data_IF_629594574432
#
_entry.id   IF_629594574432
#
_cell.length_a   1.000
_cell.length_b   1.000
_cell.length_c   1.000
_cell.angle_alpha   90.00
_cell.angle_beta   90.00
_cell.angle_gamma   90.00
#
_symmetry.space_group_name_H-M   'P 1'
#
loop_
_entity.id
_entity.type
_entity.pdbx_description
1 polymer ?
#
# COMPACT_ATOMS: atom_id res chain seq x y z
N UNK A 1 9.54 -5.58 -20.99
CA UNK A 1 11.01 -6.07 -19.76
C UNK A 1 11.60 -5.03 -19.29
N UNK A 2 11.91 -4.57 -19.34
CA UNK A 2 12.81 -2.91 -19.02
C UNK A 2 11.75 -2.21 -18.09
N UNK A 3 10.77 -1.79 -18.45
CA UNK A 3 9.74 -1.02 -17.89
C UNK A 3 8.96 -2.36 -16.60
N UNK A 4 8.85 -2.94 -16.89
CA UNK A 4 8.35 -4.64 -15.52
C UNK A 4 9.24 -4.93 -14.95
N UNK A 5 11.09 -4.83 -14.98
CA UNK A 5 11.91 -5.17 -14.21
C UNK A 5 12.04 -4.06 -13.26
N UNK A 6 12.48 -2.63 -14.03
CA UNK A 6 12.01 -1.52 -13.14
C UNK A 6 10.99 -1.40 -11.76
N UNK A 7 9.55 -1.84 -12.48
CA UNK A 7 8.81 -1.79 -11.42
C UNK A 7 8.74 -3.03 -10.04
N UNK A 8 9.13 -4.27 -10.64
CA UNK A 8 9.55 -5.16 -9.90
C UNK A 8 10.76 -4.92 -8.82
N UNK A 9 11.67 -4.42 -9.26
CA UNK A 9 13.28 -3.60 -8.24
C UNK A 9 12.11 -2.47 -7.24
N UNK A 10 11.94 -1.72 -7.91
CA UNK A 10 11.20 -0.44 -7.17
C UNK A 10 10.30 -0.41 -6.50
N UNK A 11 9.28 -1.68 -7.16
CA UNK A 11 8.08 -1.43 -5.84
C UNK A 11 7.85 -2.86 -5.04
N UNK A 12 8.45 -3.77 -6.08
CA UNK A 12 8.09 -5.47 -5.60
C UNK A 12 9.62 -5.27 -4.36
N UNK A 13 10.64 -4.80 -4.51
CA UNK A 13 11.81 -4.39 -3.36
C UNK A 13 11.73 -3.56 -2.21
N UNK A 14 11.35 -2.12 -3.30
CA UNK A 14 11.73 -1.49 -2.19
C UNK A 14 10.90 -0.56 -1.41
N UNK A 15 9.59 -0.80 -2.12
CA UNK A 15 8.16 -0.22 -1.37
C UNK A 15 7.65 -1.10 -0.80
N UNK A 16 7.86 -2.29 -0.70
CA UNK A 16 7.30 -3.56 0.26
C UNK A 16 8.37 -3.14 1.65
N UNK A 17 9.51 -3.07 1.41
CA UNK A 17 10.72 -2.85 2.70
C UNK A 17 10.14 -1.77 3.31
N UNK A 18 10.28 -0.41 2.82
CA UNK A 18 9.55 0.69 3.25
C UNK A 18 8.48 0.84 3.84
N UNK A 19 7.39 -0.14 3.60
CA UNK A 19 6.14 -0.18 3.86
C UNK A 19 5.88 -1.20 5.35
N UNK A 20 6.95 -2.52 5.25
CA UNK A 20 7.28 -3.10 6.04
C UNK A 20 8.27 -2.43 7.60
N UNK A 21 8.94 -1.54 7.49
CA UNK A 21 9.65 -1.01 8.24
C UNK A 21 8.78 0.20 8.66
N UNK A 22 7.33 1.09 7.87
CA UNK A 22 7.03 1.67 8.58
C UNK A 22 5.57 1.26 9.58
N UNK A 23 4.91 0.20 8.77
CA UNK A 23 4.40 -0.48 9.88
C UNK A 23 4.86 -1.40 11.32
N UNK A 24 6.49 -1.42 11.30
CA UNK A 24 7.19 -1.69 12.40
C UNK A 24 7.45 -0.58 13.54
N UNK A 25 8.03 0.48 12.60
CA UNK A 25 8.32 1.73 13.48
C UNK A 25 7.15 2.68 13.68
N UNK A 26 6.35 3.14 13.21
CA UNK A 26 5.57 4.05 13.21
C UNK A 26 5.00 3.71 14.39
N UNK A 27 4.04 2.17 15.07
CA UNK A 27 3.37 1.57 16.05
C UNK A 27 4.44 1.75 17.80
N UNK A 28 5.85 1.51 17.37
CA UNK A 28 6.64 1.71 18.60
C UNK A 28 6.71 2.68 19.00
N UNK A 29 6.72 3.93 17.58
CA UNK A 29 6.74 5.67 17.70
C UNK A 29 5.66 5.89 18.73
N UNK A 30 4.22 5.92 18.27
CA UNK A 30 2.82 6.14 18.65
C UNK A 30 2.14 5.34 19.35
N UNK A 31 2.69 4.17 19.78
CA UNK A 31 2.06 3.31 20.40
C UNK A 31 0.15 2.77 20.04
N UNK A 32 0.21 2.92 18.83
CA UNK A 32 -0.68 3.01 18.47
C UNK A 32 -0.73 1.67 17.24
N UNK A 33 -1.30 0.20 17.27
CA UNK A 33 -1.58 -0.30 16.07
C UNK A 33 -2.62 -0.49 14.76
N UNK A 34 -2.31 0.08 13.87
CA UNK A 34 -3.23 -0.29 12.74
C UNK A 34 -4.40 -1.71 12.64
N UNK A 35 -4.90 -1.87 12.40
CA UNK A 35 -5.91 -3.08 12.35
C UNK A 35 -5.43 -3.84 11.20
N UNK A 36 -5.17 -4.93 11.64
CA UNK A 36 -4.58 -6.34 10.85
C UNK A 36 -5.19 -6.28 9.68
N UNK A 37 -6.66 -6.21 9.45
CA UNK A 37 -7.76 -6.96 8.18
C UNK A 37 -6.69 -5.31 7.22
N UNK A 38 -6.56 -4.26 7.69
CA UNK A 38 -6.65 -3.05 6.58
C UNK A 38 -5.31 -3.44 5.60
N UNK A 39 -4.00 -3.72 7.07
CA UNK A 39 -2.80 -3.88 6.70
C UNK A 39 -2.62 -5.40 5.86
N UNK A 40 -3.41 -5.66 6.03
CA UNK A 40 -3.84 -7.24 4.41
C UNK A 40 -4.13 -6.61 3.37
N UNK A 41 -5.39 -5.81 3.29
CA UNK A 41 -6.13 -5.60 2.04
C UNK A 41 -4.51 -4.26 1.39
N UNK A 42 -3.87 -4.15 2.37
CA UNK A 42 -3.08 -2.56 1.50
C UNK A 42 -1.64 -3.50 1.21
N UNK A 43 -1.82 -4.91 1.68
CA UNK A 43 -0.05 -5.96 1.22
C UNK A 43 -0.47 -6.32 -0.23
N UNK A 44 -2.25 -7.54 -0.13
CA UNK A 44 -3.14 -8.02 -1.37
C UNK A 44 -3.09 -6.95 -2.32
N UNK A 45 -3.72 -5.67 -2.36
CA UNK A 45 -3.94 -4.97 -3.40
C UNK A 45 -2.64 -4.66 -3.76
N UNK A 46 -1.32 -4.04 -3.24
CA UNK A 46 0.15 -3.53 -3.87
C UNK A 46 0.24 -5.12 -4.46
N UNK A 47 0.55 -6.12 -4.20
CA UNK A 47 1.15 -7.78 -4.37
C UNK A 47 0.32 -8.09 -5.85
N UNK A 48 -0.96 -7.93 -5.67
CA UNK A 48 -1.68 -8.11 -6.77
C UNK A 48 -1.73 -7.33 -7.86
N UNK A 49 -1.32 -6.02 -8.03
CA UNK A 49 -1.33 -4.98 -8.66
C UNK A 49 -0.27 -5.17 -9.41
N UNK A 50 1.01 -5.30 -8.45
CA UNK A 50 2.40 -5.97 -8.60
C UNK A 50 2.41 -7.08 -10.22
N UNK A 51 1.87 -7.96 -9.63
CA UNK A 51 1.44 -9.37 -10.04
C UNK A 51 1.06 -9.16 -12.18
N UNK A 52 -0.44 -8.04 -11.97
CA UNK A 52 -1.07 -8.11 -12.73
C UNK A 52 -0.04 -6.79 -13.53
N UNK A 53 0.86 -6.07 -13.29
CA UNK A 53 1.41 -4.85 -13.93
C UNK A 53 2.27 -6.09 -14.66
N UNK A 54 3.66 -6.61 -14.04
CA UNK A 54 4.70 -7.31 -13.98
C UNK A 54 4.95 -8.65 -15.11
N UNK A 55 3.49 -9.24 -15.21
CA UNK A 55 3.28 -10.22 -15.84
C UNK A 55 3.22 -10.70 -17.08
N UNK A 56 2.29 -9.04 -17.49
CA UNK A 56 1.66 -8.80 -18.43
C UNK A 56 2.19 -7.93 -19.75
N UNK A 57 3.78 -7.28 -18.55
CA UNK A 57 4.81 -6.17 -19.58
C UNK A 57 5.84 -7.48 -19.77
N UNK A 58 6.20 -8.52 -19.31
CA UNK A 58 6.97 -9.30 -19.22
C UNK A 58 6.65 -10.58 -20.46
N UNK A 59 5.55 -10.83 -20.75
CA UNK A 59 4.76 -11.56 -21.58
C UNK A 59 4.43 -10.63 -22.74
N UNK A 60 4.16 -9.61 -22.80
CA UNK A 60 4.22 -8.69 -24.31
C UNK A 60 5.39 -8.13 -24.18
N UNK A 61 6.42 -8.09 -23.73
CA UNK A 61 7.76 -7.82 -24.81
C UNK A 61 8.30 -9.33 -24.66
N UNK A 62 8.30 -10.30 -24.54
CA UNK A 62 8.54 -11.51 -25.19
C UNK A 62 7.73 -11.77 -26.23
N UNK A 63 6.73 -11.45 -26.64
CA UNK A 63 5.77 -11.46 -28.13
C UNK A 63 6.53 -10.38 -28.51
N UNK A 64 6.91 -9.30 -28.99
CA UNK A 64 7.10 -8.08 -29.12
C UNK A 64 8.57 -8.20 -29.80
N UNK A 65 9.62 -9.12 -28.75
CA UNK A 65 10.32 -9.53 -29.44
C UNK A 65 10.74 -10.38 -30.32
N UNK A 66 10.05 -11.32 -30.38
CA UNK A 66 9.26 -12.33 -31.17
C UNK A 66 9.09 -12.20 -32.63
N UNK A 67 8.12 -11.00 -32.63
CA UNK A 67 7.83 -10.26 -34.27
C UNK A 67 8.60 -9.30 -34.85
N UNK A 68 9.77 -8.99 -33.95
CA UNK A 68 10.66 -7.94 -34.41
C UNK A 68 11.72 -8.76 -34.80
N UNK A 69 11.66 -10.03 -34.45
CA UNK A 69 13.26 -11.15 -34.98
C UNK A 69 12.26 -11.71 -36.45
N UNK A 70 11.03 -11.84 -36.92
CA UNK A 70 10.82 -12.29 -37.74
C UNK A 70 10.45 -11.26 -38.81
N UNK A 71 10.82 -9.90 -38.35
CA UNK A 71 10.76 -8.73 -39.86
C UNK A 71 9.25 -8.55 -39.99
N UNK A 72 8.39 -8.44 -39.09
CA UNK A 72 7.07 -7.57 -38.81
C UNK A 72 7.08 -6.41 -39.27
N UNK A 73 6.51 -5.77 -39.87
CA UNK A 73 6.17 -4.52 -39.48
C UNK A 73 5.91 -3.80 -37.80
N UNK A 74 7.09 -2.89 -37.91
CA UNK A 74 7.08 -2.60 -36.18
C UNK A 74 5.36 -1.86 -36.02
N UNK A 75 4.30 -1.39 -36.51
CA UNK A 75 3.56 -1.09 -36.34
C UNK A 75 2.12 -2.34 -35.70
N UNK A 76 1.92 -3.71 -36.50
CA UNK A 76 1.94 -4.72 -35.61
C UNK A 76 1.96 -4.76 -34.48
N UNK A 77 3.71 -4.95 -34.29
CA UNK A 77 4.01 -4.94 -32.47
C UNK A 77 3.79 -4.32 -31.51
N UNK A 78 3.19 -3.06 -32.10
CA UNK A 78 2.66 -1.96 -31.20
C UNK A 78 0.67 -2.23 -30.70
N UNK A 79 0.29 -2.46 -32.19
CA UNK A 79 -0.99 -2.91 -31.84
C UNK A 79 -1.07 -4.15 -31.28
N UNK A 80 -0.54 -5.18 -31.48
CA UNK A 80 -0.34 -6.27 -30.30
C UNK A 80 -0.29 -6.12 -29.19
N UNK A 81 0.48 -4.98 -28.48
CA UNK A 81 0.41 -4.49 -27.26
C UNK A 81 -0.52 -3.72 -26.40
N UNK A 82 -2.14 -3.53 -27.17
CA UNK A 82 -2.87 -2.81 -26.55
C UNK A 82 -3.29 -4.18 -25.13
N UNK A 83 -3.77 -5.40 -25.45
CA UNK A 83 -3.99 -5.86 -24.21
C UNK A 83 -3.28 -5.73 -22.85
N UNK A 84 -2.21 -5.82 -23.27
CA UNK A 84 -1.06 -5.87 -22.09
C UNK A 84 -0.62 -4.42 -21.29
N UNK A 85 -1.48 -3.59 -22.43
CA UNK A 85 -1.21 -2.12 -21.77
C UNK A 85 -2.33 -2.23 -20.78
N UNK A 86 -4.03 -2.39 -21.19
CA UNK A 86 -4.85 -2.17 -20.31
C UNK A 86 -4.46 -3.24 -19.23
N UNK A 87 -4.07 -4.28 -19.09
CA UNK A 87 -3.57 -5.35 -17.70
C UNK A 87 -2.43 -4.57 -16.79
N UNK A 88 -1.35 -4.04 -17.61
CA UNK A 88 -0.58 -2.74 -17.17
C UNK A 88 -1.41 -1.05 -15.89
N UNK A 89 -2.26 -0.96 -17.07
CA UNK A 89 -2.99 0.14 -15.78
C UNK A 89 -4.09 -0.27 -15.24
N UNK A 90 -4.82 -1.73 -15.09
CA UNK A 90 -5.30 -2.58 -14.14
C UNK A 90 -4.80 -2.88 -13.03
N UNK A 91 -3.01 -3.28 -13.23
CA UNK A 91 -2.13 -3.56 -11.68
C UNK A 91 -1.87 -2.17 -11.47
N UNK A 92 -1.62 -1.37 -12.39
CA UNK A 92 -1.26 0.09 -11.91
C UNK A 92 -2.05 0.70 -10.60
N UNK A 93 -3.84 0.54 -11.34
CA UNK A 93 -5.01 1.27 -10.31
C UNK A 93 -4.84 0.49 -9.13
N UNK A 94 -4.75 -0.99 -9.34
CA UNK A 94 -4.66 -1.51 -7.69
C UNK A 94 -3.69 -1.26 -6.99
N UNK A 95 -2.16 -0.77 -7.37
CA UNK A 95 -1.27 -0.45 -6.93
C UNK A 95 -1.63 0.87 -6.00
N UNK A 96 -2.01 1.81 -7.27
CA UNK A 96 -2.69 3.33 -6.67
C UNK A 96 -3.27 3.23 -5.36
N UNK A 97 -4.33 2.67 -5.69
CA UNK A 97 -5.71 2.02 -4.75
C UNK A 97 -4.55 1.67 -3.22
N UNK A 98 -3.97 0.71 -3.47
CA UNK A 98 -2.87 0.66 -2.34
C UNK A 98 -2.44 1.41 -1.48
N UNK A 99 -1.97 3.03 -2.31
CA UNK A 99 -1.45 3.75 -1.14
C UNK A 99 -2.01 4.42 -0.61
N UNK A 100 -3.88 4.35 -1.01
CA UNK A 100 -4.75 5.59 -0.35
C UNK A 100 -4.84 4.45 1.25
N UNK A 101 -5.08 3.31 1.00
CA UNK A 101 -5.23 2.47 2.62
C UNK A 101 -3.48 2.15 2.81
N UNK A 102 -2.66 2.64 2.57
CA UNK A 102 -1.54 2.84 3.62
C UNK A 102 -1.70 4.65 4.05
N UNK A 103 -1.75 5.64 3.08
CA UNK A 103 -2.14 6.63 3.69
C UNK A 103 -3.10 6.67 5.17
N UNK A 104 -4.35 5.98 5.24
CA UNK A 104 -5.27 5.67 5.86
C UNK A 104 -4.69 4.99 7.20
N UNK A 105 -4.26 4.05 7.19
CA UNK A 105 -3.69 3.59 7.57
C UNK A 105 -2.33 4.24 8.69
N UNK A 106 -1.72 5.19 8.29
CA UNK A 106 -0.96 5.75 8.29
C UNK A 106 -1.70 6.90 9.32
N UNK A 107 -2.54 7.68 8.59
CA UNK A 107 -3.23 8.28 9.69
C UNK A 107 -3.51 8.30 11.11
N UNK A 108 -4.31 6.97 10.83
CA UNK A 108 -4.92 6.02 12.12
C UNK A 108 -3.80 6.57 13.22
N UNK A 109 -2.48 5.49 12.56
CA UNK A 109 -1.52 5.35 13.51
C UNK A 109 -1.55 6.73 14.20
N UNK A 110 -0.81 8.08 13.23
CA UNK A 110 -0.81 9.17 14.09
C UNK A 110 -1.43 10.08 14.76
N UNK A 111 -3.20 9.70 14.30
CA UNK A 111 -3.99 10.98 15.16
C UNK A 111 -3.71 10.70 16.09
N UNK A 112 -3.80 11.57 16.98
CA UNK A 112 -3.95 11.42 18.78
C UNK A 112 -5.81 11.22 18.89
N UNK A 113 -5.99 9.98 19.48
CA UNK A 113 -6.94 10.49 20.21
C UNK A 113 -6.68 11.17 21.53
N UNK A 114 -7.30 12.04 22.12
CA UNK A 114 -7.29 12.52 23.58
C UNK A 114 -7.53 11.77 24.65
N UNK A 115 -6.09 11.52 24.93
CA UNK A 115 -6.20 10.23 26.28
C UNK A 115 -6.80 10.81 27.55
N UNK A 116 -7.71 9.57 27.38
CA UNK A 116 -8.81 9.29 28.62
C UNK A 116 -7.64 8.68 29.76
N UNK A 117 -7.64 10.32 30.32
CA UNK A 117 -6.53 9.60 31.58
C UNK A 117 -7.85 8.99 32.27
N UNK A 118 -7.04 7.83 32.27
CA UNK A 118 -7.62 7.00 33.44
C UNK A 118 -6.77 7.80 34.80
N UNK A 119 -7.37 7.83 35.87
CA UNK A 119 -6.74 7.95 36.75
C UNK A 119 -6.12 6.93 37.45
N UNK A 120 -4.73 7.01 37.33
CA UNK A 120 -3.42 6.45 38.02
C UNK A 120 -3.62 5.86 39.17
N UNK A 121 -4.24 7.24 40.05
CA UNK A 121 -4.40 7.40 41.64
C UNK A 121 -5.20 6.58 41.92
N UNK A 122 -6.09 6.54 43.31
CA UNK A 122 -7.15 6.54 43.32
C UNK A 122 -7.79 7.79 43.97
N UNK A 123 -6.49 8.92 44.48
CA UNK A 123 -6.51 10.53 44.57
C UNK A 123 -7.16 11.34 43.36
N UNK A 124 -6.83 10.65 42.07
CA UNK A 124 -7.78 11.06 41.25
C UNK A 124 -8.69 10.68 40.41
N UNK A 125 -9.49 9.60 41.14
CA UNK A 125 -10.39 9.18 40.90
C UNK A 125 -10.99 10.25 41.94
N UNK A 126 -11.13 10.40 43.61
CA UNK A 126 -11.91 11.25 43.83
C UNK A 126 -11.62 12.42 43.66
N UNK A 127 -10.79 13.26 42.98
CA UNK A 127 -10.76 14.51 42.38
C UNK A 127 -12.16 14.65 41.40
N UNK A 128 -12.17 13.40 40.58
CA UNK A 128 -13.06 13.35 39.49
C UNK A 128 -14.36 12.87 40.06
N UNK A 129 -14.77 12.52 41.25
CA UNK A 129 -15.96 12.00 41.77
C UNK A 129 -16.25 13.60 42.29
N UNK A 130 -15.51 14.13 43.00
CA UNK A 130 -15.70 15.69 43.70
C UNK A 130 -16.12 16.55 42.58
N UNK A 131 -15.39 16.54 41.86
CA UNK A 131 -15.85 17.74 40.24
C UNK A 131 -16.74 17.21 39.59
N UNK A 132 -17.59 15.75 39.94
CA UNK A 132 -18.63 15.33 39.32
C UNK A 132 -19.99 15.80 40.20
N UNK A 133 -19.66 16.05 41.85
CA UNK A 133 -20.39 16.52 42.56
C UNK A 133 -21.13 18.28 42.33
N UNK A 134 -20.18 18.35 42.74
CA UNK A 134 -19.91 20.12 42.09
C UNK A 134 -20.29 20.26 40.86
N UNK A 135 -20.83 19.48 39.81
CA UNK A 135 -21.53 20.17 38.70
C UNK A 135 -23.34 19.20 38.61
N UNK A 136 -23.57 19.11 39.92
CA UNK A 136 -24.60 18.95 40.00
C UNK A 136 -25.25 19.86 41.29
#
# INVERSE_FOLDING_TARGET
>A
FTVAHSHLTMYGIIAFMLWGFTYTMVPRLTGKEPPRIMVGVHFWLALIGLIFYTFSLMYGATEKSMMWRNKLPFIDSVAHMYPYWLWRALGGTLMYISHFVFAYNLYRMIHRRNEILLPTAPADILVKLKDQEELK
#
